data_IF_358589369933
#
_entry.id   IF_358589369933
#
_cell.length_a   1.000
_cell.length_b   1.000
_cell.length_c   1.000
_cell.angle_alpha   90.00
_cell.angle_beta   90.00
_cell.angle_gamma   90.00
#
_symmetry.space_group_name_H-M   'P 1'
#
loop_
_entity.id
_entity.type
_entity.pdbx_description
1 polymer ?
#
# COMPACT_ATOMS: atom_id res chain seq x y z
N UNK A 1 12.39 12.95 -4.03
CA UNK A 1 11.60 13.43 -3.30
C UNK A 1 10.26 12.34 -3.52
N UNK A 2 9.79 12.41 -2.13
CA UNK A 2 8.83 11.29 -1.95
C UNK A 2 7.07 11.16 -2.92
N UNK A 3 7.12 11.62 -4.03
CA UNK A 3 5.98 12.04 -4.70
C UNK A 3 5.25 10.10 -4.68
N UNK A 4 6.34 9.45 -5.16
CA UNK A 4 5.86 8.01 -5.47
C UNK A 4 5.01 7.24 -4.29
N UNK A 5 5.19 7.54 -3.07
CA UNK A 5 4.68 6.98 -1.77
C UNK A 5 3.76 7.99 -1.71
N UNK A 6 3.24 9.12 -1.41
CA UNK A 6 2.28 10.08 -1.50
C UNK A 6 1.33 9.61 -2.09
N UNK A 7 1.12 9.00 -3.51
CA UNK A 7 0.27 8.36 -4.70
C UNK A 7 -0.53 7.82 -4.45
N UNK A 8 0.63 6.68 -3.62
CA UNK A 8 0.56 5.67 -2.99
C UNK A 8 -0.57 5.43 -2.04
N UNK A 9 -0.46 6.22 -0.78
CA UNK A 9 -1.31 6.58 0.48
C UNK A 9 -2.46 6.94 -0.54
N UNK A 10 -2.72 7.50 -1.32
CA UNK A 10 -3.61 8.82 -1.48
C UNK A 10 -4.76 7.18 -2.58
N UNK A 11 -4.22 6.49 -3.10
CA UNK A 11 -4.33 5.44 -3.71
C UNK A 11 -5.19 4.51 -3.06
N UNK A 12 -4.40 3.77 -1.68
CA UNK A 12 -4.43 2.84 -0.89
C UNK A 12 -6.01 3.73 -0.14
N UNK A 13 -6.32 5.09 0.55
CA UNK A 13 -7.33 5.64 1.29
C UNK A 13 -8.42 5.26 0.47
N UNK A 14 -8.28 6.11 -0.81
CA UNK A 14 -9.66 5.47 -1.75
C UNK A 14 -10.26 4.57 -1.28
N UNK A 15 -9.35 2.97 -1.39
CA UNK A 15 -9.32 1.46 -1.51
C UNK A 15 -9.25 0.94 -0.12
N UNK A 16 -9.96 2.15 1.14
CA UNK A 16 -10.12 1.92 2.52
C UNK A 16 -9.08 1.02 2.41
N UNK A 17 -7.81 0.51 1.92
CA UNK A 17 -6.58 -0.05 2.60
C UNK A 17 -5.52 0.56 3.07
N UNK A 18 -4.98 0.07 3.24
CA UNK A 18 -3.54 0.44 3.94
C UNK A 18 -1.89 0.06 3.08
N UNK A 19 -1.07 1.04 3.65
CA UNK A 19 0.33 0.50 3.29
C UNK A 19 1.45 0.68 4.43
N UNK A 20 2.24 -0.55 4.70
CA UNK A 20 3.34 -0.69 5.48
C UNK A 20 4.48 -0.69 4.84
N UNK A 21 5.53 0.26 5.27
CA UNK A 21 6.87 -0.09 4.87
C UNK A 21 7.80 -0.49 5.53
N UNK A 22 9.02 -0.82 4.86
CA UNK A 22 10.00 -1.83 6.05
C UNK A 22 11.35 -1.20 5.25
N UNK A 23 12.24 -0.62 5.49
CA UNK A 23 13.74 -0.90 5.14
C UNK A 23 14.23 -0.63 5.87
N UNK A 24 15.53 -1.16 5.58
CA UNK A 24 17.22 -0.43 6.18
C UNK A 24 18.15 -0.91 4.99
N UNK A 25 18.84 0.39 5.53
CA UNK A 25 20.64 0.58 4.54
C UNK A 25 21.16 -0.63 4.37
N UNK A 26 21.19 -0.91 2.45
CA UNK A 26 21.98 -2.09 2.29
C UNK A 26 21.17 -3.64 1.93
N UNK A 27 19.65 -3.43 2.49
CA UNK A 27 18.51 -4.53 3.11
C UNK A 27 17.56 -4.23 1.35
N UNK A 28 17.50 -3.17 0.74
CA UNK A 28 16.80 -2.59 0.49
C UNK A 28 14.88 -2.29 1.14
N UNK A 29 14.03 -2.18 0.44
CA UNK A 29 12.79 -1.41 0.79
C UNK A 29 11.50 -3.04 0.44
N UNK A 30 10.81 -3.21 1.57
CA UNK A 30 9.36 -3.75 1.44
C UNK A 30 8.81 -2.73 1.48
N UNK A 31 6.87 -3.21 0.48
CA UNK A 31 6.13 -2.50 0.86
C UNK A 31 5.24 -3.47 0.71
N UNK A 32 4.23 -3.14 1.88
CA UNK A 32 2.99 -4.45 1.98
C UNK A 32 2.10 -3.66 1.98
N UNK A 33 1.07 -3.89 0.84
CA UNK A 33 -0.27 -3.56 0.61
C UNK A 33 -1.57 -4.17 1.03
N UNK A 34 -2.08 -3.85 2.00
CA UNK A 34 -3.36 -4.18 2.35
C UNK A 34 -4.91 -3.59 2.01
N UNK A 35 -5.73 -4.79 1.50
CA UNK A 35 -6.84 -4.42 0.93
C UNK A 35 -8.18 -4.85 1.49
N UNK A 36 -9.45 -4.65 2.17
CA UNK A 36 -10.70 -5.21 3.03
C UNK A 36 -11.23 -6.18 2.35
N UNK A 37 -11.25 -7.47 2.47
CA UNK A 37 -11.60 -8.44 1.92
C UNK A 37 -12.84 -7.63 0.88
N UNK A 38 -12.85 -8.48 -0.48
CA UNK A 38 -14.11 -8.21 -1.14
C UNK A 38 -15.45 -9.13 -0.52
N UNK A 39 -16.29 -8.30 -0.20
CA UNK A 39 -17.63 -8.78 -0.03
C UNK A 39 -18.48 -9.16 -0.91
N UNK A 40 -17.97 -9.38 -2.32
CA UNK A 40 -18.84 -9.40 -3.15
C UNK A 40 -18.25 -10.88 -4.00
N UNK A 41 -19.09 -11.56 -3.96
CA UNK A 41 -18.71 -13.16 -5.61
C UNK A 41 -18.05 -12.27 -6.37
N UNK A 42 -17.55 -12.94 -6.94
CA UNK A 42 -17.10 -12.32 -8.23
C UNK A 42 -17.43 -12.78 -9.42
N UNK A 43 -17.94 -12.08 -10.42
CA UNK A 43 -18.99 -11.93 -11.61
C UNK A 43 -18.31 -13.61 -11.94
#
# INVERSE_FOLDING_TARGET
TGLGLAVVHGVMRTHEGGVDVQSAPGQGSRFTLYFPVATGQAP
#
